data_IF_706355891753
#
_entry.id   IF_706355891753
#
_cell.length_a   1.000
_cell.length_b   1.000
_cell.length_c   1.000
_cell.angle_alpha   90.00
_cell.angle_beta   90.00
_cell.angle_gamma   90.00
#
_symmetry.space_group_name_H-M   'P 1'
#
loop_
_entity.id
_entity.type
_entity.pdbx_description
1 polymer ?
#
# COMPACT_ATOMS: atom_id res chain seq x y z
N UNK A 1 -19.84 -0.31 40.48
CA UNK A 1 -20.13 -2.14 39.97
C UNK A 1 -19.08 -2.46 38.82
N UNK A 2 -19.26 -1.55 37.60
CA UNK A 2 -18.64 -1.47 36.41
C UNK A 2 -16.77 -0.90 36.77
N UNK A 3 -16.49 -0.25 37.50
CA UNK A 3 -15.26 -0.13 37.32
C UNK A 3 -14.24 -1.16 38.22
N UNK A 4 -14.83 -2.13 39.10
CA UNK A 4 -14.23 -3.12 39.66
C UNK A 4 -14.12 -4.42 38.54
N UNK A 5 -15.31 -4.72 37.61
CA UNK A 5 -14.92 -5.62 37.22
C UNK A 5 -14.26 -5.30 35.85
N UNK A 6 -14.43 -3.69 35.48
CA UNK A 6 -12.62 -3.49 34.67
C UNK A 6 -11.90 -3.99 35.12
N UNK A 7 -11.40 -3.29 36.40
CA UNK A 7 -10.37 -3.48 36.58
C UNK A 7 -9.72 -4.87 36.87
N UNK A 8 -10.72 -5.77 38.01
CA UNK A 8 -10.65 -7.04 37.77
C UNK A 8 -10.54 -7.68 36.23
N UNK A 9 -10.96 -7.45 34.66
CA UNK A 9 -10.46 -7.83 33.36
C UNK A 9 -9.40 -7.40 33.28
N UNK A 10 -8.80 -6.01 32.93
CA UNK A 10 -7.30 -5.37 33.07
C UNK A 10 -6.60 -6.29 34.12
N UNK A 11 -6.88 -6.77 35.14
CA UNK A 11 -5.89 -6.65 36.28
C UNK A 11 -5.74 -8.03 36.84
N UNK A 12 -6.77 -8.90 36.73
CA UNK A 12 -6.85 -9.93 37.23
C UNK A 12 -5.59 -10.83 37.07
N UNK A 13 -5.28 -12.05 37.61
CA UNK A 13 -4.12 -12.98 37.80
C UNK A 13 -3.48 -12.86 36.83
N UNK A 14 -2.66 -12.64 36.55
CA UNK A 14 -1.49 -13.08 35.92
C UNK A 14 -1.23 -14.65 35.33
N UNK A 15 -2.14 -15.35 34.42
CA UNK A 15 -1.79 -16.81 34.35
C UNK A 15 -0.96 -16.99 32.91
N UNK A 16 -0.33 -17.76 33.09
CA UNK A 16 0.00 -18.25 31.22
C UNK A 16 -0.81 -18.67 30.59
N UNK A 17 -1.72 -19.64 30.80
CA UNK A 17 -3.00 -19.87 29.99
C UNK A 17 -3.70 -18.25 29.74
N UNK A 18 -4.04 -17.27 30.58
CA UNK A 18 -4.96 -16.39 29.91
C UNK A 18 -3.99 -15.56 28.96
N UNK A 19 -2.51 -15.39 29.50
CA UNK A 19 -1.73 -14.45 28.06
C UNK A 19 -1.76 -15.73 27.00
N UNK A 20 -1.58 -17.05 26.92
CA UNK A 20 -1.80 -17.61 25.52
C UNK A 20 -2.67 -17.03 25.16
N UNK A 21 -3.96 -17.40 25.38
CA UNK A 21 -5.20 -17.38 24.81
C UNK A 21 -5.10 -15.78 24.17
N UNK A 22 -4.79 -14.72 25.14
CA UNK A 22 -4.90 -13.50 24.28
C UNK A 22 -3.87 -13.26 23.74
N UNK A 23 -2.74 -13.54 23.71
CA UNK A 23 -1.92 -13.56 22.33
C UNK A 23 -2.36 -14.30 21.25
N UNK A 24 -2.85 -15.40 21.30
CA UNK A 24 -3.83 -15.86 20.09
C UNK A 24 -4.47 -15.45 19.78
N UNK A 25 -5.58 -14.54 20.37
CA UNK A 25 -6.40 -13.81 20.01
C UNK A 25 -6.10 -13.05 19.31
N UNK A 26 -5.16 -12.09 19.66
CA UNK A 26 -4.48 -10.72 19.45
C UNK A 26 -3.94 -11.46 18.00
N UNK A 27 -3.48 -12.63 17.88
CA UNK A 27 -2.66 -13.07 16.54
C UNK A 27 -3.71 -13.17 15.37
N UNK A 28 -5.00 -14.47 15.71
CA UNK A 28 -5.95 -14.01 14.57
C UNK A 28 -6.55 -13.37 14.41
N UNK A 29 -6.85 -12.36 15.21
CA UNK A 29 -7.71 -10.99 14.58
C UNK A 29 -6.91 -10.06 13.76
N UNK A 30 -5.11 -10.44 14.19
CA UNK A 30 -4.24 -9.54 13.22
C UNK A 30 -4.30 -10.05 11.86
N UNK A 31 -4.24 -11.41 11.55
CA UNK A 31 -4.58 -12.85 10.22
C UNK A 31 -5.69 -11.92 9.83
N UNK A 32 -6.99 -12.19 10.31
CA UNK A 32 -8.11 -11.76 10.14
C UNK A 32 -8.23 -10.06 8.97
N UNK A 33 -7.54 -9.28 10.06
CA UNK A 33 -7.31 -7.77 9.61
C UNK A 33 -7.03 -7.49 8.16
N UNK A 34 -5.60 -8.52 8.20
CA UNK A 34 -4.45 -8.03 6.92
C UNK A 34 -5.47 -8.95 5.84
N UNK A 35 -6.19 -10.46 6.10
CA UNK A 35 -6.56 -10.96 4.94
C UNK A 35 -7.97 -10.26 4.06
N UNK A 36 -8.54 -8.87 5.43
CA UNK A 36 -9.30 -8.52 4.58
C UNK A 36 -8.79 -7.46 4.23
N UNK A 37 -7.90 -6.60 4.07
CA UNK A 37 -7.21 -5.28 4.21
C UNK A 37 -5.63 -5.42 3.43
N UNK A 38 -5.26 -6.17 3.21
CA UNK A 38 -3.86 -6.45 2.77
C UNK A 38 -3.72 -5.69 1.17
N UNK A 39 -4.36 -5.82 0.25
CA UNK A 39 -4.57 -5.21 -1.35
C UNK A 39 -4.74 -3.78 -0.79
N UNK A 40 -5.66 -3.13 -0.34
CA UNK A 40 -5.73 -2.24 0.40
C UNK A 40 -3.85 -1.18 1.21
N UNK A 41 -3.47 -1.68 1.45
CA UNK A 41 -2.34 -1.68 2.04
C UNK A 41 -1.19 -1.88 1.64
N UNK A 42 -0.82 -2.66 0.56
CA UNK A 42 0.63 -3.16 -0.24
C UNK A 42 1.00 -2.47 -1.00
N UNK A 43 0.00 -2.18 -1.76
CA UNK A 43 0.46 -1.16 -3.18
C UNK A 43 0.05 -0.38 -3.60
N UNK A 44 0.11 1.33 -2.61
CA UNK A 44 -0.38 2.02 -2.46
C UNK A 44 0.21 3.09 -3.36
N UNK A 45 0.13 3.89 -4.49
CA UNK A 45 1.41 4.54 -5.32
C UNK A 45 1.55 5.45 -4.50
N UNK A 46 2.52 6.47 -4.01
CA UNK A 46 2.75 7.39 -3.84
C UNK A 46 2.13 8.70 -4.70
N UNK A 47 1.90 10.21 -4.20
CA UNK A 47 1.27 11.23 -5.00
C UNK A 47 2.54 11.08 -6.21
N UNK A 48 1.57 11.25 -7.45
CA UNK A 48 2.94 11.78 -8.35
C UNK A 48 3.98 12.68 -8.16
N UNK A 49 5.47 12.09 -7.99
CA UNK A 49 6.33 13.42 -7.96
C UNK A 49 6.47 14.63 -8.94
N UNK A 50 6.24 14.32 -9.97
CA UNK A 50 6.73 14.74 -11.35
C UNK A 50 5.48 16.17 -11.21
N UNK A 51 5.42 16.89 -12.10
CA UNK A 51 4.72 18.13 -12.17
C UNK A 51 4.97 18.31 -13.73
N UNK A 52 3.21 18.88 -14.25
CA UNK A 52 3.27 19.11 -15.43
C UNK A 52 3.96 19.75 -16.15
N UNK A 53 5.09 19.69 -17.15
CA UNK A 53 5.91 20.43 -17.91
C UNK A 53 6.07 20.08 -19.66
N UNK A 54 5.54 21.09 -20.38
CA UNK A 54 5.57 21.09 -21.91
C UNK A 54 6.00 19.78 -22.38
N UNK A 55 6.91 18.72 -22.39
CA UNK A 55 7.64 17.79 -22.93
C UNK A 55 7.10 16.68 -22.29
N UNK A 56 5.70 16.71 -21.19
CA UNK A 56 4.94 15.36 -20.62
C UNK A 56 4.12 15.19 -21.54
N UNK A 57 3.62 13.71 -22.72
CA UNK A 57 3.12 13.42 -23.19
C UNK A 57 2.20 12.90 -22.13
N UNK A 58 0.64 12.88 -22.97
CA UNK A 58 -0.85 12.54 -22.39
C UNK A 58 -1.16 11.35 -23.46
N UNK A 59 -1.08 10.41 -23.16
CA UNK A 59 -1.24 9.04 -23.95
C UNK A 59 -2.81 8.62 -23.68
N UNK A 60 -3.72 8.95 -24.78
CA UNK A 60 -5.18 8.15 -24.47
C UNK A 60 -5.47 6.76 -24.40
N UNK A 61 -5.45 5.57 -23.41
CA UNK A 61 -5.59 4.35 -23.61
C UNK A 61 -7.62 3.96 -24.65
N UNK A 62 -7.61 3.15 -25.03
CA UNK A 62 -8.60 2.80 -25.77
C UNK A 62 -9.82 3.21 -24.97
N UNK A 63 -9.17 2.75 -23.32
CA UNK A 63 -10.83 2.57 -21.68
C UNK A 63 -10.22 4.20 -21.79
N UNK A 64 -10.11 5.22 -22.37
CA UNK A 64 -9.62 6.59 -21.78
C UNK A 64 -9.42 6.53 -20.75
N UNK A 65 -8.20 5.95 -20.20
CA UNK A 65 -7.35 6.26 -19.42
C UNK A 65 -6.59 7.14 -19.64
N UNK A 66 -6.00 8.17 -19.00
CA UNK A 66 -5.00 9.19 -19.40
C UNK A 66 -3.62 8.71 -19.23
N UNK A 67 -2.38 8.84 -19.61
CA UNK A 67 -1.02 8.15 -19.04
C UNK A 67 -0.38 9.18 -19.20
N UNK A 68 0.47 9.50 -18.44
CA UNK A 68 1.77 10.31 -18.59
C UNK A 68 2.77 9.78 -18.74
N UNK A 69 3.96 10.50 -19.91
CA UNK A 69 4.45 9.60 -20.28
C UNK A 69 5.60 10.75 -21.26
N UNK A 70 6.83 10.41 -20.97
CA UNK A 70 8.29 11.13 -21.42
C UNK A 70 8.70 10.55 -22.40
N UNK A 71 9.08 11.57 -23.50
CA UNK A 71 9.70 10.64 -24.93
C UNK A 71 11.09 11.88 -24.73
N UNK A 72 11.95 11.02 -24.44
CA UNK A 72 13.92 11.06 -24.36
C UNK A 72 14.24 10.72 -26.18
N UNK A 73 14.18 11.57 -27.00
CA UNK A 73 14.69 11.40 -28.36
C UNK A 73 16.39 11.23 -28.57
N UNK A 74 16.39 10.06 -28.86
CA UNK A 74 18.10 10.21 -29.27
C UNK A 74 18.14 10.02 -30.62
N UNK A 75 18.61 10.72 -31.58
CA UNK A 75 18.84 10.72 -32.87
C UNK A 75 19.72 9.78 -33.96
N UNK A 76 20.56 8.73 -32.83
CA UNK A 76 21.39 8.10 -33.13
C UNK A 76 21.48 6.92 -32.90
N UNK A 77 19.96 6.76 -32.54
CA UNK A 77 19.51 5.30 -32.04
C UNK A 77 18.78 4.59 -32.93
N UNK A 78 19.06 3.16 -33.09
CA UNK A 78 18.62 2.56 -33.84
C UNK A 78 17.06 1.57 -33.62
N UNK A 79 17.21 1.97 -31.75
CA UNK A 79 16.32 1.04 -31.50
C UNK A 79 15.37 2.32 -30.37
N UNK A 80 13.97 2.59 -30.13
CA UNK A 80 13.03 2.50 -29.04
C UNK A 80 12.97 1.87 -27.55
N UNK A 81 13.33 2.43 -26.60
CA UNK A 81 13.20 1.40 -25.31
C UNK A 81 11.51 1.95 -25.36
N UNK A 82 10.77 1.18 -25.02
CA UNK A 82 9.52 1.40 -24.07
C UNK A 82 9.71 1.09 -22.55
N UNK A 83 10.11 2.02 -21.83
CA UNK A 83 10.37 1.80 -20.35
C UNK A 83 9.13 2.17 -19.33
N UNK A 84 8.91 0.77 -18.81
CA UNK A 84 7.49 0.74 -17.89
C UNK A 84 8.20 0.92 -16.38
N UNK A 85 7.77 1.64 -15.65
CA UNK A 85 8.07 1.35 -13.75
C UNK A 85 7.52 0.31 -13.39
N UNK A 86 7.89 -0.04 -11.84
CA UNK A 86 7.49 -1.10 -11.41
C UNK A 86 5.98 0.08 -10.29
N UNK A 87 5.48 -1.11 -9.95
CA UNK A 87 4.38 -1.18 -8.76
C UNK A 87 4.69 0.40 -7.83
N UNK A 88 3.43 1.29 -7.87
CA UNK A 88 4.46 2.67 -6.92
C UNK A 88 5.29 3.00 -7.21
N UNK A 89 6.03 3.41 -8.49
CA UNK A 89 6.58 4.59 -9.18
C UNK A 89 5.73 5.23 -9.94
N UNK A 90 6.82 6.14 -10.40
CA UNK A 90 6.11 7.38 -11.26
C UNK A 90 7.91 7.51 -12.27
N UNK A 91 7.39 8.33 -12.91
CA UNK A 91 8.44 9.04 -13.75
C UNK A 91 9.89 9.55 -12.96
N UNK A 92 9.81 9.76 -11.93
CA UNK A 92 11.16 10.01 -11.33
C UNK A 92 11.03 11.53 -10.62
#
# INVERSE_FOLDING_TARGET
MLKKRLRRLLIADFTWKRLARSLLLVYVSLCLYVFFRADAHIFLPQPSSYSYHPDLLKLITPDQIQLAAVYLPNPHATYTLLYIHGNAEDLG
#
